data_IF_494671219888
#
_entry.id   IF_494671219888
#
_cell.length_a   1.000
_cell.length_b   1.000
_cell.length_c   1.000
_cell.angle_alpha   90.00
_cell.angle_beta   90.00
_cell.angle_gamma   90.00
#
_symmetry.space_group_name_H-M   'P 1'
#
loop_
_entity.id
_entity.type
_entity.pdbx_description
1 polymer ?
#
# COMPACT_ATOMS: atom_id res chain seq x y z
N UNK A 1 -45.39 -59.63 -29.38
CA UNK A 1 -43.77 -59.02 -28.75
C UNK A 1 -43.89 -57.48 -29.13
N UNK A 2 -43.70 -57.06 -27.40
CA UNK A 2 -43.67 -55.92 -27.23
C UNK A 2 -42.39 -55.49 -26.23
N UNK A 3 -41.08 -55.18 -27.34
CA UNK A 3 -39.49 -54.93 -26.50
C UNK A 3 -39.89 -53.92 -25.69
N UNK A 4 -39.49 -53.97 -24.10
CA UNK A 4 -39.39 -52.84 -23.28
C UNK A 4 -37.79 -52.43 -23.05
N UNK A 5 -37.72 -51.19 -23.29
CA UNK A 5 -36.27 -51.04 -23.36
C UNK A 5 -35.60 -51.10 -21.53
N UNK A 6 -34.58 -51.87 -21.89
CA UNK A 6 -33.71 -51.59 -21.00
C UNK A 6 -32.70 -50.12 -20.90
N UNK A 7 -33.21 -49.43 -19.91
CA UNK A 7 -32.11 -48.37 -19.85
C UNK A 7 -31.97 -47.62 -18.46
N UNK A 8 -31.42 -48.50 -17.81
CA UNK A 8 -31.18 -47.85 -16.27
C UNK A 8 -29.44 -46.99 -16.52
N UNK A 9 -29.69 -46.06 -16.66
CA UNK A 9 -28.98 -44.76 -16.54
C UNK A 9 -28.33 -45.03 -14.97
N UNK A 10 -26.72 -44.71 -14.79
CA UNK A 10 -26.33 -44.73 -13.59
C UNK A 10 -27.09 -43.75 -13.35
N UNK A 11 -27.59 -43.49 -11.40
CA UNK A 11 -28.08 -42.87 -10.42
C UNK A 11 -27.12 -41.82 -10.39
N UNK A 12 -26.89 -40.86 -10.57
CA UNK A 12 -25.85 -39.79 -10.00
C UNK A 12 -26.17 -39.89 -8.45
N UNK A 13 -24.73 -40.34 -7.47
CA UNK A 13 -25.11 -39.77 -5.92
C UNK A 13 -25.00 -39.00 -5.79
N UNK A 14 -26.02 -38.95 -4.70
CA UNK A 14 -26.56 -37.56 -3.92
C UNK A 14 -25.67 -36.64 -3.31
N UNK A 15 -25.44 -35.75 -3.18
CA UNK A 15 -24.34 -35.36 -2.71
C UNK A 15 -24.23 -35.57 -1.08
N UNK A 16 -22.86 -36.09 -0.47
CA UNK A 16 -22.57 -36.79 0.74
C UNK A 16 -23.16 -35.64 1.88
N UNK A 17 -24.42 -35.80 2.82
CA UNK A 17 -24.56 -34.95 3.58
C UNK A 17 -23.98 -34.50 4.73
N UNK A 18 -23.40 -33.07 4.74
CA UNK A 18 -22.80 -32.65 5.56
C UNK A 18 -22.68 -33.40 7.03
N UNK A 19 -21.63 -33.56 7.73
CA UNK A 19 -21.58 -33.81 9.09
C UNK A 19 -22.37 -32.67 10.15
N UNK A 20 -23.13 -33.29 11.12
CA UNK A 20 -23.50 -32.43 12.14
C UNK A 20 -22.39 -31.77 13.05
N UNK A 21 -20.85 -32.77 12.79
CA UNK A 21 -19.80 -32.09 13.05
C UNK A 21 -19.23 -30.63 12.72
N UNK A 22 -19.13 -30.78 11.12
CA UNK A 22 -18.47 -29.61 10.51
C UNK A 22 -19.73 -29.03 10.19
N UNK A 23 -21.43 -28.74 10.65
CA UNK A 23 -21.69 -27.55 10.92
C UNK A 23 -21.36 -27.01 12.54
N UNK A 24 -21.54 -28.25 13.26
CA UNK A 24 -21.10 -27.53 14.59
C UNK A 24 -19.62 -26.48 14.21
N UNK A 25 -18.57 -27.55 13.66
CA UNK A 25 -17.45 -26.20 13.82
C UNK A 25 -17.65 -24.93 13.22
N UNK A 26 -18.54 -24.86 12.36
CA UNK A 26 -18.93 -23.79 10.99
C UNK A 26 -19.84 -22.46 12.08
N UNK A 27 -20.50 -23.27 13.08
CA UNK A 27 -21.78 -22.65 14.00
C UNK A 27 -20.49 -21.59 15.18
N UNK A 28 -19.62 -22.43 15.39
CA UNK A 28 -18.78 -22.18 16.30
C UNK A 28 -17.78 -20.95 15.95
N UNK A 29 -17.27 -21.13 14.31
CA UNK A 29 -16.06 -20.77 14.03
C UNK A 29 -16.64 -19.09 13.48
N UNK A 30 -17.95 -19.20 13.44
CA UNK A 30 -19.17 -17.91 13.08
C UNK A 30 -19.24 -17.29 14.46
N UNK A 31 -19.07 -18.13 15.50
CA UNK A 31 -19.42 -17.11 16.93
C UNK A 31 -18.51 -16.85 17.17
N UNK A 32 -17.37 -16.98 16.76
CA UNK A 32 -16.19 -16.31 17.43
C UNK A 32 -15.66 -15.36 16.43
N UNK A 33 -16.20 -15.75 15.43
CA UNK A 33 -16.14 -14.28 14.04
C UNK A 33 -16.63 -13.20 14.59
N UNK A 34 -18.07 -13.70 15.21
CA UNK A 34 -19.02 -12.25 16.05
C UNK A 34 -18.63 -11.86 17.07
N UNK A 35 -17.97 -13.02 17.80
CA UNK A 35 -17.11 -12.11 18.98
C UNK A 35 -16.25 -11.96 19.17
N UNK A 36 -15.44 -12.01 18.12
CA UNK A 36 -13.75 -10.91 17.69
C UNK A 36 -14.39 -9.90 17.50
N UNK A 37 -15.29 -9.35 16.76
CA UNK A 37 -15.69 -8.19 16.24
C UNK A 37 -15.76 -7.12 17.46
N UNK A 38 -15.50 -7.35 18.56
CA UNK A 38 -15.79 -6.06 19.47
C UNK A 38 -16.64 -4.96 19.76
N UNK A 39 -18.32 -5.02 19.45
CA UNK A 39 -19.50 -4.93 19.20
C UNK A 39 -19.38 -3.58 20.15
N UNK A 40 -19.27 -3.92 21.46
CA UNK A 40 -19.59 -3.17 22.38
C UNK A 40 -18.13 -1.40 22.42
N UNK A 41 -16.90 -2.24 21.57
CA UNK A 41 -15.73 -1.32 21.81
C UNK A 41 -16.37 -0.29 20.83
N UNK A 42 -17.13 -0.82 18.98
CA UNK A 42 -17.12 -0.59 18.10
C UNK A 42 -18.10 0.39 18.27
N UNK A 43 -19.66 0.63 18.94
CA UNK A 43 -20.35 1.25 19.30
C UNK A 43 -19.63 2.22 20.44
N UNK A 44 -18.83 2.09 21.41
CA UNK A 44 -18.15 3.52 22.24
C UNK A 44 -17.61 4.40 21.58
N UNK A 45 -16.57 4.04 20.33
CA UNK A 45 -16.30 4.58 19.16
C UNK A 45 -17.23 5.79 18.16
N UNK A 46 -18.23 4.66 17.66
CA UNK A 46 -19.56 5.75 17.02
C UNK A 46 -20.10 6.66 17.84
N UNK A 47 -20.23 6.30 19.50
CA UNK A 47 -20.85 7.47 20.39
C UNK A 47 -20.01 8.39 20.42
N UNK A 48 -18.64 7.98 20.73
CA UNK A 48 -17.95 9.55 20.98
C UNK A 48 -17.46 9.99 19.18
N UNK A 49 -17.67 9.98 18.04
CA UNK A 49 -17.30 10.37 17.04
C UNK A 49 -18.52 11.22 16.81
N UNK A 50 -20.09 10.53 16.97
CA UNK A 50 -20.99 11.57 16.99
C UNK A 50 -21.07 12.64 17.78
N UNK A 51 -20.18 12.30 19.45
CA UNK A 51 -20.45 13.32 19.93
C UNK A 51 -19.35 14.52 19.82
N UNK A 52 -18.72 14.25 19.00
CA UNK A 52 -17.58 15.55 18.68
C UNK A 52 -17.99 15.89 17.01
N UNK A 53 -19.15 15.05 16.08
CA UNK A 53 -19.06 15.83 15.29
C UNK A 53 -19.72 16.99 14.82
N UNK A 54 -20.77 16.74 15.68
CA UNK A 54 -21.30 18.34 15.34
C UNK A 54 -20.53 19.93 15.09
N UNK A 55 -19.63 19.47 16.26
CA UNK A 55 -18.55 20.74 16.94
C UNK A 55 -17.28 20.81 15.59
N UNK A 56 -17.12 19.72 15.15
CA UNK A 56 -16.05 19.65 14.23
C UNK A 56 -16.60 20.36 12.90
N UNK A 57 -17.87 20.29 12.44
CA UNK A 57 -18.52 21.00 11.48
C UNK A 57 -18.74 22.25 11.48
N UNK A 58 -19.13 22.67 12.94
CA UNK A 58 -19.54 23.66 13.43
C UNK A 58 -17.92 25.16 13.38
N UNK A 59 -17.17 24.33 13.64
CA UNK A 59 -15.59 25.46 13.55
C UNK A 59 -15.36 25.25 12.50
N UNK A 60 -15.13 24.03 11.51
CA UNK A 60 -14.44 24.47 10.24
C UNK A 60 -15.42 24.99 9.42
N UNK A 61 -16.93 24.96 9.29
CA UNK A 61 -17.93 25.78 9.16
C UNK A 61 -17.79 27.34 8.99
N UNK A 62 -17.53 28.09 10.13
CA UNK A 62 -17.06 29.16 10.85
C UNK A 62 -15.35 29.87 10.11
N UNK A 63 -14.48 28.44 10.01
CA UNK A 63 -13.30 28.91 9.11
C UNK A 63 -13.03 29.45 7.67
N UNK A 64 -14.24 28.25 7.53
CA UNK A 64 -13.91 27.82 5.40
C UNK A 64 -13.84 29.41 4.81
N UNK A 65 -14.41 30.45 5.39
CA UNK A 65 -14.63 31.73 4.49
C UNK A 65 -13.36 32.17 4.65
N UNK A 66 -12.65 32.28 5.36
CA UNK A 66 -11.52 32.84 5.49
C UNK A 66 -10.05 31.94 5.26
N UNK A 67 -10.03 30.82 5.22
CA UNK A 67 -9.32 29.68 4.81
C UNK A 67 -9.33 30.30 3.09
N UNK A 68 -10.62 30.23 2.44
CA UNK A 68 -10.82 30.04 1.13
C UNK A 68 -10.23 31.75 0.37
N UNK A 69 -10.93 32.35 1.05
CA UNK A 69 -9.93 33.69 0.30
C UNK A 69 -8.53 33.61 0.29
N UNK A 70 -8.15 32.99 1.43
CA UNK A 70 -6.17 33.08 2.10
C UNK A 70 -6.01 32.35 0.56
N UNK A 71 -6.36 30.92 0.63
CA UNK A 71 -6.07 30.26 -0.91
C UNK A 71 -6.05 30.80 -2.54
N UNK A 72 -7.07 31.49 -2.39
CA UNK A 72 -7.54 32.48 -3.37
C UNK A 72 -6.23 33.34 -4.01
N UNK A 73 -5.99 34.54 -2.92
CA UNK A 73 -4.80 35.33 -2.86
C UNK A 73 -3.60 34.57 -3.11
N UNK A 74 -3.39 33.20 -2.86
CA UNK A 74 -2.14 32.44 -2.51
C UNK A 74 -2.44 31.72 -4.49
N UNK A 75 -2.78 31.75 -4.54
CA UNK A 75 -3.60 31.31 -6.16
C UNK A 75 -2.87 32.06 -7.38
N UNK A 76 -3.78 33.89 -6.73
CA UNK A 76 -3.39 34.99 -7.95
C UNK A 76 -1.79 35.08 -7.77
N UNK A 77 -0.87 35.30 -6.40
CA UNK A 77 0.68 35.33 -6.47
C UNK A 77 0.94 34.26 -7.25
N UNK A 78 0.75 32.66 -6.84
CA UNK A 78 1.37 31.11 -7.73
C UNK A 78 1.32 31.76 -9.00
N UNK A 79 0.30 32.16 -9.55
CA UNK A 79 0.33 32.50 -10.96
C UNK A 79 1.39 33.84 -11.42
N UNK A 80 1.62 34.84 -10.84
CA UNK A 80 2.16 35.85 -10.90
C UNK A 80 3.75 34.95 -10.73
N UNK A 81 4.05 34.65 -9.91
CA UNK A 81 5.18 33.30 -9.56
C UNK A 81 5.67 32.64 -10.71
N UNK A 82 4.53 32.01 -11.12
CA UNK A 82 5.19 31.29 -12.66
C UNK A 82 5.13 32.20 -13.72
N UNK A 83 4.40 33.06 -14.01
CA UNK A 83 4.69 33.79 -15.18
C UNK A 83 5.92 34.41 -15.04
N UNK A 84 6.80 34.70 -13.71
CA UNK A 84 8.26 35.39 -13.58
C UNK A 84 9.03 34.41 -13.84
N UNK A 85 8.64 32.99 -13.64
CA UNK A 85 9.54 31.90 -13.97
C UNK A 85 10.29 31.75 -15.40
N UNK A 86 9.04 31.79 -15.80
CA UNK A 86 8.70 31.55 -17.15
C UNK A 86 9.71 32.64 -18.10
N UNK A 87 9.25 33.82 -17.68
CA UNK A 87 10.29 34.75 -17.95
C UNK A 87 11.98 34.97 -17.83
N UNK A 88 12.54 34.75 -16.25
CA UNK A 88 13.68 34.72 -15.76
C UNK A 88 14.31 33.37 -16.85
N UNK A 89 13.69 32.38 -17.35
CA UNK A 89 14.13 30.72 -17.55
C UNK A 89 13.66 31.06 -19.39
N UNK A 90 13.65 31.85 -19.87
CA UNK A 90 13.10 31.45 -21.37
C UNK A 90 13.74 30.74 -22.34
N UNK A 91 12.68 29.84 -23.07
CA UNK A 91 13.23 28.99 -24.29
C UNK A 91 13.41 27.36 -23.80
N UNK A 92 12.84 27.20 -22.79
CA UNK A 92 12.47 25.79 -22.04
C UNK A 92 13.69 25.38 -21.54
N UNK A 93 14.86 25.55 -21.33
CA UNK A 93 16.06 25.16 -20.69
C UNK A 93 15.81 24.69 -18.99
N UNK A 94 14.98 25.65 -18.46
CA UNK A 94 14.53 25.01 -17.43
C UNK A 94 14.20 23.70 -16.67
N UNK A 95 13.14 23.17 -17.67
CA UNK A 95 12.92 21.87 -18.12
C UNK A 95 13.90 20.67 -17.80
N UNK A 96 15.38 21.20 -18.68
CA UNK A 96 16.29 20.43 -18.96
C UNK A 96 16.54 20.54 -17.18
N UNK A 97 16.90 21.59 -16.73
CA UNK A 97 17.38 21.96 -15.52
C UNK A 97 16.77 20.27 -14.35
N UNK A 98 15.35 20.69 -14.64
CA UNK A 98 13.93 19.89 -13.65
C UNK A 98 14.36 18.74 -13.73
N UNK A 99 14.90 17.62 -15.16
CA UNK A 99 14.99 16.73 -15.72
C UNK A 99 16.33 16.52 -14.63
N UNK A 100 17.51 17.00 -15.27
CA UNK A 100 18.71 16.66 -14.89
C UNK A 100 19.06 16.62 -13.30
N UNK A 101 18.82 18.01 -12.77
CA UNK A 101 18.91 17.99 -11.42
C UNK A 101 17.80 17.71 -10.49
N UNK A 102 17.06 17.49 -10.61
CA UNK A 102 15.54 16.85 -9.63
C UNK A 102 15.14 15.65 -10.23
N UNK A 103 14.92 15.49 -10.99
CA UNK A 103 14.32 13.96 -11.85
C UNK A 103 15.01 12.98 -11.50
N UNK A 104 16.12 13.07 -11.62
CA UNK A 104 17.36 12.41 -11.79
C UNK A 104 17.68 11.58 -10.47
N UNK A 105 17.90 12.02 -9.12
CA UNK A 105 17.89 11.94 -8.05
C UNK A 105 16.78 11.74 -7.46
N UNK A 106 15.48 11.61 -7.40
CA UNK A 106 14.57 11.22 -7.55
C UNK A 106 13.79 9.71 -8.16
N UNK A 107 14.90 10.04 -9.53
CA UNK A 107 14.14 8.32 -9.90
C UNK A 107 15.29 7.43 -8.89
N UNK A 108 16.56 7.69 -8.71
CA UNK A 108 17.18 6.90 -7.92
C UNK A 108 16.61 6.21 -6.69
N UNK A 109 15.74 7.78 -5.95
CA UNK A 109 14.85 6.84 -4.50
C UNK A 109 13.73 6.31 -5.53
N UNK A 110 13.11 6.54 -6.54
CA UNK A 110 11.83 5.56 -6.82
C UNK A 110 12.94 4.34 -7.37
N UNK A 111 13.83 3.63 -7.54
CA UNK A 111 14.57 2.74 -8.03
C UNK A 111 14.75 2.30 -6.38
N UNK A 112 14.98 2.71 -5.66
CA UNK A 112 15.44 1.99 -3.80
C UNK A 112 13.99 1.97 -3.52
N UNK A 113 12.88 2.65 -3.36
CA UNK A 113 11.49 1.81 -3.13
C UNK A 113 11.09 0.84 -4.21
N UNK A 114 11.00 0.54 -5.77
CA UNK A 114 11.26 -0.26 -6.04
C UNK A 114 11.82 -1.38 -5.52
N UNK A 115 13.21 -1.50 -5.20
CA UNK A 115 14.00 -2.21 -4.52
C UNK A 115 13.36 -3.07 -3.38
N UNK A 116 13.14 -2.22 -2.26
CA UNK A 116 12.55 -2.18 -1.23
C UNK A 116 11.16 -3.23 -0.83
N UNK A 117 10.27 -2.69 -2.15
CA UNK A 117 9.46 -3.47 -2.61
C UNK A 117 9.48 -4.74 -2.99
N UNK A 118 10.40 -5.12 -3.55
CA UNK A 118 10.67 -6.35 -4.38
C UNK A 118 11.22 -6.83 -3.40
N UNK A 119 12.25 -6.90 -2.51
CA UNK A 119 12.69 -7.27 -1.35
C UNK A 119 11.70 -7.92 -0.19
N UNK A 120 10.72 -7.08 0.04
CA UNK A 120 9.68 -7.23 1.37
C UNK A 120 8.86 -8.13 0.33
N UNK A 121 8.16 -8.00 -0.88
CA UNK A 121 8.04 -9.82 -1.93
C UNK A 121 8.50 -10.75 -1.83
N UNK A 122 9.96 -10.48 -1.43
CA UNK A 122 10.71 -11.54 -1.46
C UNK A 122 10.63 -12.67 -0.03
N UNK A 123 10.57 -11.48 1.30
CA UNK A 123 11.23 -12.05 2.19
C UNK A 123 9.91 -12.13 3.35
N UNK A 124 8.40 -12.00 2.48
CA UNK A 124 7.18 -12.16 3.45
C UNK A 124 6.54 -13.40 3.16
N UNK A 125 5.90 -14.07 3.70
CA UNK A 125 4.97 -15.02 3.41
C UNK A 125 3.34 -14.60 2.63
N UNK A 126 2.35 -15.23 1.87
CA UNK A 126 0.82 -14.35 1.37
C UNK A 126 0.43 -13.80 2.53
N UNK A 127 0.45 -14.71 3.43
CA UNK A 127 -0.34 -13.53 4.88
C UNK A 127 -0.01 -12.86 5.58
N UNK A 128 1.26 -13.07 5.83
CA UNK A 128 2.34 -11.76 6.70
C UNK A 128 2.31 -10.53 5.68
N UNK A 129 2.22 -10.47 3.91
CA UNK A 129 1.81 -9.81 2.47
C UNK A 129 0.67 -9.27 3.05
N UNK A 130 -0.33 -9.67 3.11
CA UNK A 130 -1.69 -9.46 3.00
C UNK A 130 -2.12 -8.63 4.43
N UNK A 131 -1.27 -9.20 5.62
CA UNK A 131 -1.26 -8.41 6.82
C UNK A 131 -0.79 -7.19 6.93
N UNK A 132 0.50 -7.04 6.60
CA UNK A 132 1.04 -5.52 6.02
C UNK A 132 0.45 -4.73 5.10
N UNK A 133 -0.20 -5.23 4.19
CA UNK A 133 -0.98 -4.33 3.19
C UNK A 133 -2.30 -3.59 4.15
N UNK A 134 -2.84 -4.48 4.75
CA UNK A 134 -3.87 -4.12 5.13
C UNK A 134 -3.63 -3.27 6.36
N UNK A 135 -2.65 -3.15 7.18
CA UNK A 135 -1.97 -2.06 7.72
C UNK A 135 -1.78 -0.90 7.48
N UNK A 136 -1.03 -0.89 5.96
CA UNK A 136 -0.75 0.10 5.40
C UNK A 136 -2.30 0.84 4.85
N UNK A 137 -3.30 0.14 4.54
CA UNK A 137 -4.55 1.07 3.93
C UNK A 137 -5.22 1.34 5.54
N UNK A 138 -4.78 0.42 7.04
CA UNK A 138 -5.31 1.22 8.32
C UNK A 138 -4.93 2.55 8.19
N UNK A 139 -3.11 2.40 8.59
CA UNK A 139 -2.72 3.50 8.91
C UNK A 139 -3.32 4.81 7.74
N UNK A 140 -3.32 4.46 6.31
CA UNK A 140 -3.64 5.41 5.39
C UNK A 140 -5.12 6.15 5.83
N UNK A 141 -5.74 4.71 5.96
CA UNK A 141 -7.58 5.29 6.39
C UNK A 141 -7.86 6.37 7.78
N UNK A 142 -7.06 5.84 8.76
CA UNK A 142 -6.70 6.74 10.03
C UNK A 142 -6.18 7.67 10.26
N UNK A 143 -4.89 7.94 8.49
CA UNK A 143 -4.31 9.64 8.77
C UNK A 143 -5.00 10.17 8.43
N UNK A 144 -6.04 9.97 7.05
CA UNK A 144 -7.41 10.69 6.08
C UNK A 144 -7.76 11.04 7.39
N UNK A 145 -8.44 10.28 8.73
CA UNK A 145 -9.71 10.84 9.26
C UNK A 145 -9.06 11.54 10.31
N UNK A 146 -7.60 11.39 10.90
CA UNK A 146 -7.27 12.21 11.35
C UNK A 146 -6.60 13.81 10.92
N UNK A 147 -6.53 13.63 9.83
CA UNK A 147 -6.57 15.20 8.67
C UNK A 147 -8.07 15.53 8.64
N UNK A 148 -8.78 14.78 8.27
CA UNK A 148 -10.11 15.43 8.62
C UNK A 148 -10.75 15.74 9.65
N UNK A 149 -10.97 15.46 10.90
CA UNK A 149 -10.97 15.82 12.04
C UNK A 149 -9.95 17.05 12.24
N UNK A 150 -9.03 17.20 11.91
CA UNK A 150 -8.23 18.27 12.15
C UNK A 150 -8.23 19.19 10.60
N UNK A 151 -9.03 19.26 9.75
CA UNK A 151 -8.75 19.92 8.29
C UNK A 151 -8.84 21.62 8.64
N UNK A 152 -9.76 21.94 9.22
CA UNK A 152 -9.32 23.48 9.33
C UNK A 152 -7.72 24.04 10.10
N UNK A 153 -7.18 23.30 10.99
CA UNK A 153 -6.22 23.74 11.67
C UNK A 153 -4.85 23.20 10.85
N UNK A 154 -5.08 21.81 9.97
CA UNK A 154 -4.11 21.32 8.77
C UNK A 154 -4.17 22.58 7.32
N UNK A 155 -5.39 22.93 7.39
CA UNK A 155 -5.46 23.90 6.14
C UNK A 155 -4.49 25.43 6.23
N UNK A 156 -4.65 25.68 7.51
CA UNK A 156 -4.27 26.65 8.09
C UNK A 156 -2.81 26.81 8.11
N UNK A 157 -2.27 25.16 8.68
CA UNK A 157 -1.21 25.21 8.78
C UNK A 157 -0.07 25.25 7.26
N UNK A 158 -0.97 24.50 6.77
CA UNK A 158 -0.55 24.61 4.96
C UNK A 158 -0.94 25.80 4.22
N UNK A 159 -1.51 26.80 4.51
CA UNK A 159 -1.49 28.03 3.85
C UNK A 159 -0.74 28.57 4.38
N UNK A 160 -0.34 28.64 5.53
CA UNK A 160 0.72 29.53 6.04
C UNK A 160 2.21 28.71 5.63
N UNK A 161 2.40 27.83 5.59
CA UNK A 161 3.94 26.96 4.37
C UNK A 161 3.50 27.68 3.31
N UNK A 162 2.67 27.47 2.67
CA UNK A 162 2.51 28.50 1.49
C UNK A 162 2.89 29.78 1.43
N UNK A 163 2.04 31.04 2.74
CA UNK A 163 3.10 32.06 2.02
C UNK A 163 4.76 32.04 2.79
N UNK A 164 5.36 31.41 3.25
CA UNK A 164 6.60 31.12 3.24
C UNK A 164 7.49 30.69 2.51
N UNK A 165 6.68 29.79 1.42
CA UNK A 165 7.48 29.48 0.14
C UNK A 165 6.96 30.51 -0.81
N UNK A 166 6.16 31.09 -1.12
CA UNK A 166 5.94 32.08 -1.72
C UNK A 166 7.08 33.49 -1.55
N UNK A 167 7.19 33.72 -0.23
CA UNK A 167 8.50 34.11 0.34
C UNK A 167 9.64 34.40 -0.89
N UNK A 168 9.75 32.68 -0.02
CA UNK A 168 10.96 33.11 -0.23
C UNK A 168 11.67 32.74 -1.67
N UNK A 169 10.19 32.34 -2.67
CA UNK A 169 10.59 32.08 -4.09
C UNK A 169 10.82 33.41 -4.35
N UNK A 170 9.66 34.29 -4.12
CA UNK A 170 10.05 36.41 -4.85
C UNK A 170 11.59 36.50 -4.53
N UNK A 171 12.14 36.38 -3.34
CA UNK A 171 13.14 36.55 -2.74
C UNK A 171 14.55 35.90 -3.55
N UNK A 172 14.55 34.89 -3.97
CA UNK A 172 15.53 33.93 -4.80
C UNK A 172 15.38 34.36 -6.88
N UNK A 173 13.96 34.79 -7.15
CA UNK A 173 13.68 34.48 -8.26
C UNK A 173 15.01 35.70 -9.30
N UNK A 174 15.25 36.76 -8.48
CA UNK A 174 16.57 37.71 -8.45
C UNK A 174 17.86 37.28 -8.50
N UNK A 175 18.25 36.49 -7.81
CA UNK A 175 19.56 36.21 -7.43
C UNK A 175 20.34 35.07 -7.95
N UNK A 176 21.37 35.02 -8.26
CA UNK A 176 22.21 33.51 -8.98
C UNK A 176 22.24 32.19 -7.97
N UNK A 177 21.47 32.07 -7.09
CA UNK A 177 20.52 30.85 -7.05
C UNK A 177 19.48 30.55 -7.53
N UNK A 178 19.11 31.75 -8.69
CA UNK A 178 17.72 31.53 -9.06
C UNK A 178 17.19 29.75 -9.58
N UNK A 179 18.18 29.06 -9.71
CA UNK A 179 17.66 27.46 -10.21
C UNK A 179 16.74 26.68 -9.15
N UNK A 180 17.07 27.22 -8.04
CA UNK A 180 16.30 26.39 -6.42
C UNK A 180 15.26 26.69 -6.26
N UNK A 181 14.38 28.07 -7.12
CA UNK A 181 13.40 28.19 -7.21
C UNK A 181 12.37 27.39 -7.77
N UNK A 182 12.98 26.16 -9.01
CA UNK A 182 12.13 25.48 -9.60
C UNK A 182 11.91 24.24 -9.22
N UNK A 183 12.98 23.64 -8.06
CA UNK A 183 12.54 22.98 -6.94
C UNK A 183 11.10 23.39 -5.85
N UNK A 184 11.42 24.88 -5.45
CA UNK A 184 10.31 25.29 -4.40
C UNK A 184 9.17 25.17 -4.88
N UNK A 185 9.30 25.57 -6.14
CA UNK A 185 7.77 25.80 -7.10
C UNK A 185 7.22 24.99 -7.68
N UNK A 186 8.16 23.31 -8.70
CA UNK A 186 7.45 22.61 -8.96
C UNK A 186 7.41 21.38 -8.42
N UNK A 187 7.99 21.57 -7.20
CA UNK A 187 8.14 19.54 -6.54
C UNK A 187 7.47 20.23 -4.94
N UNK A 188 7.36 21.81 -4.39
CA UNK A 188 6.66 21.38 -2.88
C UNK A 188 5.63 22.65 -3.34
N UNK A 189 5.50 24.06 -3.62
CA UNK A 189 4.54 24.79 -3.54
C UNK A 189 3.10 24.73 -4.49
N UNK A 190 3.47 24.35 -5.55
CA UNK A 190 2.42 23.72 -6.87
C UNK A 190 1.78 22.64 -6.19
N UNK A 191 2.42 21.53 -5.47
CA UNK A 191 2.02 20.14 -5.19
C UNK A 191 0.88 20.65 -3.83
N UNK A 192 1.58 21.25 -3.31
CA UNK A 192 1.24 22.01 -1.62
C UNK A 192 -0.32 22.30 -2.08
N UNK A 193 -0.38 23.78 -2.61
CA UNK A 193 -1.00 24.30 -2.94
C UNK A 193 -2.49 23.99 -3.58
N UNK A 194 -2.31 22.78 -4.56
CA UNK A 194 -3.14 22.49 -5.41
C UNK A 194 -3.58 21.37 -4.57
N UNK A 195 -2.96 20.88 -3.34
CA UNK A 195 -3.75 19.54 -2.55
C UNK A 195 -5.08 19.86 -1.84
N UNK A 196 -4.65 21.31 -1.47
CA UNK A 196 -5.60 22.11 -0.67
C UNK A 196 -6.65 22.77 -1.42
N UNK A 197 -6.80 22.73 -2.54
CA UNK A 197 -7.86 23.77 -3.63
C UNK A 197 -9.34 22.96 -3.52
N UNK A 198 -9.96 24.19 -3.08
CA UNK A 198 -11.45 24.41 -3.09
C UNK A 198 -11.90 23.37 -4.32
N UNK A 199 -13.06 22.49 -4.20
CA UNK A 199 -13.35 21.49 -5.20
C UNK A 199 -14.55 22.59 -5.85
N UNK A 200 -15.15 23.97 -5.53
CA UNK A 200 -15.83 25.12 -6.17
C UNK A 200 -14.78 25.71 -7.27
N UNK A 201 -14.03 25.61 -6.82
CA UNK A 201 -12.90 26.41 -8.35
C UNK A 201 -12.94 26.12 -9.72
N UNK A 202 -13.17 27.29 -10.49
CA UNK A 202 -13.24 27.33 -12.11
C UNK A 202 -12.27 26.48 -13.07
N UNK A 203 -12.78 25.83 -13.77
CA UNK A 203 -11.64 24.71 -14.35
C UNK A 203 -10.73 25.39 -14.65
N UNK A 204 -10.36 26.59 -14.99
CA UNK A 204 -8.97 27.91 -15.38
C UNK A 204 -7.87 27.53 -14.53
N UNK A 205 -8.28 27.70 -12.75
CA UNK A 205 -7.65 27.62 -11.63
C UNK A 205 -7.56 25.97 -11.64
N UNK A 206 -8.53 25.09 -11.83
CA UNK A 206 -8.35 23.83 -11.73
C UNK A 206 -7.10 23.06 -12.61
N UNK A 207 -7.52 23.66 -13.51
CA UNK A 207 -5.61 22.94 -14.58
C UNK A 207 -4.96 23.98 -14.67
N UNK A 208 -4.80 25.25 -13.81
CA UNK A 208 -3.41 25.71 -13.80
C UNK A 208 -1.94 24.74 -13.83
N UNK A 209 -1.08 25.16 -14.41
CA UNK A 209 -0.23 24.31 -14.25
C UNK A 209 -0.40 22.31 -14.49
N UNK A 210 -1.27 22.22 -14.87
CA UNK A 210 -1.45 20.41 -15.02
C UNK A 210 -0.57 19.93 -15.28
N UNK A 211 0.41 20.22 -16.60
CA UNK A 211 1.44 19.47 -17.10
C UNK A 211 2.70 19.43 -16.42
N UNK A 212 2.84 20.23 -15.61
CA UNK A 212 3.88 20.79 -15.04
C UNK A 212 3.74 20.01 -13.33
N UNK A 213 3.30 18.89 -12.82
CA UNK A 213 3.39 18.30 -11.77
C UNK A 213 4.91 17.40 -11.48
N UNK A 214 5.33 17.21 -10.75
CA UNK A 214 6.84 16.50 -10.44
C UNK A 214 6.79 15.03 -11.16
N UNK A 215 5.56 14.36 -11.30
CA UNK A 215 5.16 13.20 -11.83
C UNK A 215 5.27 13.29 -13.85
N UNK A 216 4.28 14.52 -13.99
CA UNK A 216 4.56 14.99 -15.12
C UNK A 216 5.83 15.42 -16.13
N UNK A 217 6.31 16.28 -15.09
CA UNK A 217 8.02 16.38 -15.02
C UNK A 217 9.21 15.59 -15.13
N UNK A 218 8.76 14.44 -14.13
CA UNK A 218 9.94 13.37 -14.14
C UNK A 218 9.27 12.26 -15.14
N UNK A 219 8.41 12.21 -16.01
CA UNK A 219 8.08 11.23 -16.51
C UNK A 219 8.63 10.55 -17.47
N UNK A 220 9.46 11.03 -18.09
CA UNK A 220 10.59 10.76 -19.04
C UNK A 220 11.77 9.54 -18.33
N UNK A 221 11.93 10.77 -17.33
CA UNK A 221 13.08 10.10 -16.03
C UNK A 221 12.51 8.88 -15.56
N UNK A 222 11.38 8.65 -15.12
CA UNK A 222 10.63 7.53 -14.29
C UNK A 222 10.25 6.39 -15.55
N UNK A 223 10.32 6.39 -16.29
CA UNK A 223 10.15 5.58 -17.43
C UNK A 223 11.42 5.05 -17.56
N UNK A 224 12.70 5.25 -17.44
CA UNK A 224 13.87 4.73 -17.43
C UNK A 224 14.11 3.71 -16.72
N UNK A 225 14.65 2.23 -17.13
CA UNK A 225 14.60 0.99 -16.08
C UNK A 225 15.59 1.11 -14.89
N UNK A 226 15.70 1.05 -13.95
CA UNK A 226 16.00 0.70 -12.32
C UNK A 226 16.94 -0.38 -12.75
N UNK A 227 18.16 0.34 -12.26
CA UNK A 227 19.03 -0.24 -11.93
C UNK A 227 19.15 -2.14 -11.81
N UNK A 228 18.90 -3.42 -12.11
CA UNK A 228 19.07 -4.34 -11.52
C UNK A 228 19.64 -4.72 -10.69
N UNK A 229 18.97 -5.02 -9.72
CA UNK A 229 19.35 -5.60 -8.40
C UNK A 229 20.28 -6.84 -8.20
N UNK A 230 21.90 -6.82 -8.20
CA UNK A 230 22.62 -8.04 -8.12
C UNK A 230 21.94 -8.46 -6.90
N UNK A 231 21.86 -10.11 -7.14
CA UNK A 231 21.10 -10.91 -6.48
C UNK A 231 19.41 -10.61 -6.16
N UNK A 232 18.58 -10.10 -7.26
CA UNK A 232 17.04 -9.89 -7.37
C UNK A 232 16.54 -11.13 -7.36
N UNK A 233 15.85 -11.37 -5.79
CA UNK A 233 15.11 -12.71 -5.19
C UNK A 233 14.09 -12.70 -6.02
N UNK A 234 14.00 -13.84 -6.82
CA UNK A 234 12.68 -13.99 -7.54
C UNK A 234 11.71 -14.34 -6.57
N UNK A 235 10.77 -13.70 -6.52
CA UNK A 235 9.51 -14.02 -5.86
C UNK A 235 9.27 -15.31 -6.59
N UNK A 236 8.71 -16.42 -4.88
CA UNK A 236 8.50 -17.44 -5.18
C UNK A 236 7.19 -17.54 -6.34
N UNK A 237 6.95 -18.37 -7.29
CA UNK A 237 6.00 -18.35 -8.33
C UNK A 237 4.72 -19.31 -7.82
N UNK A 238 3.84 -18.04 -7.53
CA UNK A 238 2.60 -18.84 -7.26
C UNK A 238 2.31 -20.58 -8.16
N UNK A 239 1.47 -21.73 -7.61
CA UNK A 239 1.25 -22.69 -7.95
C UNK A 239 0.58 -22.47 -9.62
N UNK A 240 0.33 -21.35 -9.99
CA UNK A 240 -0.29 -21.12 -11.53
C UNK A 240 1.14 -20.95 -12.43
N UNK A 241 2.46 -20.28 -11.92
CA UNK A 241 3.54 -19.84 -12.62
C UNK A 241 3.26 -18.54 -13.12
N UNK A 242 2.31 -18.00 -13.08
CA UNK A 242 1.96 -16.46 -12.81
C UNK A 242 2.94 -15.67 -12.26
N UNK A 243 4.25 -15.13 -12.43
CA UNK A 243 4.70 -14.36 -11.56
C UNK A 243 3.29 -13.48 -11.44
N UNK A 244 3.27 -13.67 -10.02
CA UNK A 244 2.12 -12.86 -8.83
C UNK A 244 1.93 -11.20 -10.29
N UNK A 245 1.27 -11.29 -11.08
CA UNK A 245 0.52 -10.48 -11.60
C UNK A 245 -0.34 -9.62 -10.66
N UNK A 246 0.73 -8.54 -10.14
CA UNK A 246 0.37 -7.66 -9.15
C UNK A 246 -1.27 -7.53 -8.87
N UNK A 247 -1.65 -8.19 -7.50
CA UNK A 247 -2.98 -7.71 -7.49
C UNK A 247 -2.85 -6.63 -6.45
N UNK A 248 -2.58 -5.72 -7.86
CA UNK A 248 -3.79 -4.32 -7.66
C UNK A 248 -5.17 -4.78 -6.81
N UNK A 249 -5.20 -5.13 -5.96
CA UNK A 249 -6.32 -5.15 -5.37
C UNK A 249 -6.06 -3.66 -5.55
N UNK A 250 -7.18 -3.19 -5.97
CA UNK A 250 -7.97 -1.97 -6.25
C UNK A 250 -7.73 -1.02 -4.91
N UNK A 251 -6.92 -0.72 -4.10
CA UNK A 251 -6.87 0.42 -3.16
C UNK A 251 -8.45 0.74 -3.33
N UNK A 252 -8.78 1.01 -2.93
CA UNK A 252 -10.18 2.33 -2.36
C UNK A 252 -9.38 3.51 -2.79
N UNK A 253 -9.05 4.23 -3.98
CA UNK A 253 -8.02 5.45 -3.99
C UNK A 253 -8.33 5.84 -2.46
N UNK A 254 -7.92 6.40 -1.64
CA UNK A 254 -7.72 6.99 -0.26
C UNK A 254 -7.83 8.74 -1.10
N UNK A 255 -9.33 9.41 -1.04
CA UNK A 255 -9.64 10.47 -1.85
C UNK A 255 -8.57 11.56 -1.67
N UNK A 256 -8.28 11.58 -0.54
CA UNK A 256 -6.79 12.45 -0.28
C UNK A 256 -5.91 12.51 0.87
N UNK A 257 -5.12 12.06 1.01
CA UNK A 257 -4.28 12.07 2.50
C UNK A 257 -3.91 13.06 3.24
N UNK A 258 -3.69 14.36 2.53
CA UNK A 258 -3.36 15.73 3.25
C UNK A 258 -4.67 16.68 3.10
N UNK A 259 -4.99 17.54 4.03
CA UNK A 259 -5.94 18.51 4.33
C UNK A 259 -6.84 18.92 3.01
N UNK A 260 -7.81 19.50 3.03
CA UNK A 260 -8.17 19.81 1.81
C UNK A 260 -9.63 21.16 2.23
N UNK A 261 -9.66 21.58 1.59
CA UNK A 261 -11.04 22.93 1.30
C UNK A 261 -12.04 21.97 0.93
N UNK A 262 -12.76 21.30 1.86
CA UNK A 262 -14.33 20.88 1.04
C UNK A 262 -15.22 22.23 1.41
N UNK A 263 -16.23 22.12 0.57
CA UNK A 263 -17.40 22.66 0.73
C UNK A 263 -18.28 22.49 2.42
N UNK A 264 -18.31 23.67 2.79
CA UNK A 264 -18.62 23.45 4.37
C UNK A 264 -20.58 22.65 4.32
N UNK A 265 -20.98 22.91 2.91
CA UNK A 265 -22.32 22.10 2.78
C UNK A 265 -21.99 20.03 2.72
N UNK A 266 -20.63 19.83 2.25
CA UNK A 266 -20.20 18.56 1.90
C UNK A 266 -19.08 18.00 2.94
N UNK A 267 -18.97 18.86 4.18
CA UNK A 267 -17.88 18.40 4.80
C UNK A 267 -17.88 17.52 6.08
N UNK A 268 -19.44 17.18 6.39
CA UNK A 268 -20.19 16.49 7.23
C UNK A 268 -19.63 14.88 6.71
N UNK A 269 -20.56 14.84 5.36
CA UNK A 269 -20.36 13.58 4.43
C UNK A 269 -19.31 13.36 4.52
N UNK A 270 -18.24 14.01 3.85
CA UNK A 270 -16.79 13.78 3.98
C UNK A 270 -16.39 13.12 5.32
N UNK A 271 -16.26 13.68 6.16
CA UNK A 271 -16.07 13.22 7.83
C UNK A 271 -15.99 11.99 7.94
N UNK A 272 -17.88 11.53 7.73
CA UNK A 272 -18.47 10.19 7.68
C UNK A 272 -18.31 9.49 6.90
N UNK A 273 -17.55 9.53 5.74
CA UNK A 273 -16.90 8.36 4.72
C UNK A 273 -16.12 8.09 5.33
N UNK A 274 -14.73 9.36 5.76
CA UNK A 274 -13.49 9.07 6.19
C UNK A 274 -13.40 8.00 7.08
N UNK A 275 -14.31 8.21 7.90
CA UNK A 275 -15.10 7.26 9.48
C UNK A 275 -15.51 6.28 9.10
N UNK A 276 -15.83 5.77 8.17
CA UNK A 276 -16.13 4.52 7.61
C UNK A 276 -15.13 3.87 7.15
N UNK A 277 -14.39 4.58 6.03
CA UNK A 277 -13.17 4.40 5.95
C UNK A 277 -11.91 3.18 6.42
N UNK A 278 -12.08 4.36 8.02
CA UNK A 278 -10.89 4.26 8.66
C UNK A 278 -11.67 2.52 9.30
N UNK A 279 -12.50 2.39 9.92
CA UNK A 279 -13.42 1.26 10.10
C UNK A 279 -13.14 0.29 9.69
N UNK A 280 -13.78 0.34 8.38
CA UNK A 280 -13.55 -0.73 7.20
C UNK A 280 -11.76 -1.57 7.33
N UNK A 281 -11.33 -0.49 7.11
CA UNK A 281 -9.85 -0.84 7.12
C UNK A 281 -9.14 -1.22 8.24
N UNK A 282 -9.29 -0.73 10.08
CA UNK A 282 -9.18 -1.46 10.41
C UNK A 282 -9.47 -3.26 11.05
N UNK A 283 -10.84 -3.36 10.46
CA UNK A 283 -11.36 -4.56 10.03
C UNK A 283 -10.77 -5.75 9.09
N UNK A 284 -10.69 -5.01 8.55
CA UNK A 284 -9.67 -5.34 7.49
C UNK A 284 -8.21 -6.08 8.01
N UNK A 285 -7.69 -5.30 8.45
CA UNK A 285 -6.14 -5.70 9.10
C UNK A 285 -6.57 -6.55 10.25
N UNK A 286 -7.40 -6.17 11.24
CA UNK A 286 -7.69 -7.36 12.15
C UNK A 286 -7.80 -8.54 11.94
N UNK A 287 -8.70 -8.69 10.74
CA UNK A 287 -9.01 -9.88 10.24
C UNK A 287 -7.20 -10.52 9.08
N UNK A 288 -7.25 -9.72 8.40
CA UNK A 288 -5.76 -10.19 7.83
C UNK A 288 -4.65 -10.81 9.00
N UNK A 289 -4.55 -9.36 10.21
CA UNK A 289 -3.31 -10.03 11.39
C UNK A 289 -3.59 -11.42 12.03
N UNK A 290 -5.02 -11.58 12.21
CA UNK A 290 -5.48 -12.63 13.03
C UNK A 290 -5.41 -13.62 11.89
N UNK A 291 -5.27 -13.82 10.97
CA UNK A 291 -4.99 -14.76 9.59
C UNK A 291 -4.03 -15.62 9.71
N UNK A 292 -3.08 -14.20 10.04
CA UNK A 292 -1.31 -14.40 10.05
C UNK A 292 -1.05 -14.83 11.36
N UNK A 293 -1.35 -14.18 12.47
CA UNK A 293 -1.23 -15.16 13.73
C UNK A 293 -1.81 -16.86 13.64
N UNK A 294 -3.16 -16.83 13.08
CA UNK A 294 -3.17 -18.36 13.56
C UNK A 294 -2.74 -19.31 12.42
N UNK A 295 -1.55 -18.45 11.38
CA UNK A 295 -0.96 -19.63 10.27
C UNK A 295 0.26 -19.02 10.33
N UNK A 296 1.13 -18.33 10.89
CA UNK A 296 2.11 -17.88 10.94
C UNK A 296 3.07 -18.39 9.61
N UNK A 297 2.96 -17.99 8.42
CA UNK A 297 3.66 -18.41 7.14
C UNK A 297 5.30 -17.48 7.24
N UNK A 298 5.66 -17.14 8.16
CA UNK A 298 7.08 -16.28 8.01
C UNK A 298 8.05 -17.19 7.88
N UNK A 299 9.31 -16.83 7.24
CA UNK A 299 10.53 -17.10 7.02
C UNK A 299 10.82 -18.15 8.35
N UNK A 300 10.60 -17.77 9.68
CA UNK A 300 10.90 -18.73 10.86
C UNK A 300 10.66 -20.16 10.65
N UNK A 301 8.66 -19.66 10.16
CA UNK A 301 7.80 -21.16 10.70
C UNK A 301 8.63 -22.10 9.38
N UNK A 302 8.65 -21.39 8.60
CA UNK A 302 9.23 -22.24 7.18
C UNK A 302 10.61 -22.96 7.47
N UNK A 303 11.29 -22.21 8.45
CA UNK A 303 12.90 -22.72 8.36
C UNK A 303 12.55 -23.71 9.58
N UNK A 304 11.86 -23.64 10.43
CA UNK A 304 11.37 -24.55 11.50
C UNK A 304 10.43 -25.87 10.97
N UNK A 305 9.95 -25.88 9.97
CA UNK A 305 8.85 -27.28 9.57
C UNK A 305 10.20 -27.52 8.17
N UNK A 306 10.99 -26.69 7.46
CA UNK A 306 12.34 -27.55 6.98
C UNK A 306 13.09 -28.48 7.87
N UNK A 307 13.65 -28.08 9.13
CA UNK A 307 14.17 -28.11 10.15
C UNK A 307 13.76 -29.95 11.17
N UNK A 308 12.52 -29.61 11.06
CA UNK A 308 11.49 -30.73 11.29
C UNK A 308 11.70 -31.88 10.59
N UNK A 309 11.13 -31.71 9.12
CA UNK A 309 11.41 -32.24 7.85
C UNK A 309 12.56 -32.34 7.57
N UNK A 310 13.84 -32.03 7.94
CA UNK A 310 15.26 -32.83 8.33
C UNK A 310 15.87 -33.81 9.14
N UNK A 311 15.16 -33.64 10.06
CA UNK A 311 15.43 -34.04 11.22
C UNK A 311 14.83 -35.88 11.14
N UNK A 312 13.26 -35.29 10.33
CA UNK A 312 12.45 -36.54 10.20
C UNK A 312 13.54 -37.59 8.64
N UNK A 313 13.73 -37.13 7.58
CA UNK A 313 14.33 -37.48 6.77
C UNK A 313 16.13 -38.01 7.20
N UNK A 314 16.63 -37.42 8.52
CA UNK A 314 17.62 -38.35 8.77
C UNK A 314 17.52 -39.70 9.34
N UNK A 315 15.88 -39.18 10.63
CA UNK A 315 15.81 -41.13 11.34
C UNK A 315 15.29 -41.69 10.54
N UNK A 316 14.78 -41.78 8.70
CA UNK A 316 14.53 -42.40 8.29
C UNK A 316 15.72 -43.10 7.62
N UNK A 317 16.67 -42.24 7.00
CA UNK A 317 17.52 -42.60 6.58
C UNK A 317 18.58 -43.34 7.58
N UNK A 318 18.92 -43.19 8.46
CA UNK A 318 18.98 -44.00 10.15
C UNK A 318 18.80 -45.48 9.81
N UNK A 319 17.65 -45.38 10.10
CA UNK A 319 16.37 -46.35 10.20
C UNK A 319 16.53 -47.42 9.26
N UNK A 320 16.99 -46.76 7.49
CA UNK A 320 17.16 -47.88 6.44
C UNK A 320 18.64 -48.57 6.78
N UNK A 321 19.25 -48.17 6.79
CA UNK A 321 20.57 -48.09 6.94
C UNK A 321 21.32 -49.08 8.12
N UNK A 322 20.41 -48.86 9.33
CA UNK A 322 20.76 -50.15 10.49
C UNK A 322 20.11 -51.50 9.48
N UNK A 323 19.06 -51.39 8.62
CA UNK A 323 18.45 -53.02 8.57
C UNK A 323 19.61 -53.69 7.09
N UNK A 324 20.86 -52.63 6.64
CA UNK A 324 21.46 -53.37 5.73
C UNK A 324 22.64 -53.71 6.53
N UNK A 325 22.58 -55.37 6.73
CA UNK A 325 23.61 -56.09 6.71
C UNK A 325 25.05 -56.30 6.20
N UNK A 326 26.43 -55.84 6.48
CA UNK A 326 27.18 -55.89 6.05
C UNK A 326 27.47 -57.29 5.26
N UNK A 327 27.37 -57.45 3.81
CA UNK A 327 27.72 -58.46 2.93
C UNK A 327 29.39 -58.99 4.23
N UNK A 328 29.43 -59.79 4.73
CA UNK A 328 30.26 -60.82 5.07
C UNK A 328 31.40 -61.66 4.69
N UNK A 329 31.19 -61.59 2.92
CA UNK A 329 31.52 -61.94 2.40
C UNK A 329 32.57 -61.14 1.65
N UNK A 330 34.02 -61.39 1.56
CA UNK A 330 35.02 -61.94 0.58
C UNK A 330 35.12 -60.69 -0.63
N UNK A 331 36.19 -59.45 0.35
CA UNK A 331 37.26 -58.79 -0.40
C UNK A 331 38.27 -58.38 0.39
N UNK A 332 39.31 -59.56 0.18
CA UNK A 332 40.73 -59.41 1.23
C UNK A 332 41.10 -61.16 1.40
N UNK A 333 40.92 -62.20 0.45
CA UNK A 333 41.69 -63.09 0.64
C UNK A 333 41.81 -63.85 -0.75
N UNK A 334 43.00 -63.43 -1.46
CA UNK A 334 44.16 -64.19 -2.31
C UNK A 334 45.30 -64.29 -2.22
N UNK A 335 45.39 -65.45 -1.35
CA UNK A 335 46.75 -66.58 -1.94
C UNK A 335 48.11 -66.25 -1.33
N UNK A 336 48.35 -66.20 -0.28
CA UNK A 336 50.03 -66.16 -0.55
C UNK A 336 49.87 -68.18 0.31
N UNK A 337 49.63 -69.13 -0.61
CA UNK A 337 50.35 -70.01 -0.56
C UNK A 337 50.61 -71.16 -1.53
N UNK A 338 51.21 -71.78 -2.54
CA UNK A 338 51.23 -72.99 -2.84
C UNK A 338 52.86 -73.05 -3.30
N UNK A 339 53.98 -73.77 -2.28
CA UNK A 339 55.11 -74.33 -2.37
C UNK A 339 54.42 -75.59 -2.75
N UNK A 340 55.03 -76.37 -3.99
CA UNK A 340 55.68 -77.37 -4.05
C UNK A 340 56.88 -77.37 -5.80
#
# INVERSE_FOLDING_TARGET
>A
MVQLPDDLAPRTQAPACQSIKDLQQKVTAELNRIAAKDLAGLKAEIDKFVAGEDALVSDYAAKYPALRERWCSQHQQIVQLHSALLCAFPGQDWKALVSTCICALKHELHCQQQIITARQRCGTGKLERASNAALARYNAAKANLDAMSANAAGIDKALTSTDGMITDIKSLVSTPGQAVVLYLFYFLLLPLHRSLMPDDVSDTVRHFAATETPQALCQTVYAQACPPEDGACTPPQDQQGQACQSGQQTQPAVRRAAPWLVAPAAYQAELECTWEAYHTAKDDYATAQSQFQSNPDDIASLTAALTVAQAALDANIRACLGKAQPNAKGCCQHDANTAS
#
